data_IF_499568017284
#
_entry.id   IF_499568017284
#
_cell.length_a   1.000
_cell.length_b   1.000
_cell.length_c   1.000
_cell.angle_alpha   90.00
_cell.angle_beta   90.00
_cell.angle_gamma   90.00
#
_symmetry.space_group_name_H-M   'P 1'
#
loop_
_entity.id
_entity.type
_entity.pdbx_description
1 polymer ?
#
# COMPACT_ATOMS: atom_id res chain seq x y z
N UNK A 1 3.22 23.90 -24.85
CA UNK A 1 2.59 23.34 -24.72
C UNK A 1 2.08 23.06 -23.57
N UNK A 2 0.93 23.19 -23.25
CA UNK A 2 0.45 23.14 -22.15
C UNK A 2 0.40 21.96 -21.58
N UNK A 3 1.15 21.72 -20.17
CA UNK A 3 0.80 20.60 -19.46
C UNK A 3 -0.35 20.52 -19.18
N UNK A 4 -1.13 19.39 -19.63
CA UNK A 4 -2.74 18.84 -19.29
C UNK A 4 -2.66 18.71 -17.57
N UNK A 5 -3.41 19.48 -17.38
CA UNK A 5 -3.85 19.06 -15.64
C UNK A 5 -4.07 17.78 -15.33
N UNK A 6 -3.81 16.87 -15.15
CA UNK A 6 -3.94 15.41 -15.24
C UNK A 6 -4.58 15.37 -13.52
N UNK A 7 -6.12 15.11 -13.48
CA UNK A 7 -6.43 14.67 -11.92
C UNK A 7 -6.02 13.67 -11.45
N UNK A 8 -5.58 14.17 -10.44
CA UNK A 8 -5.10 13.06 -9.44
C UNK A 8 -6.35 12.82 -8.22
N UNK A 9 -6.26 11.61 -8.36
CA UNK A 9 -7.53 10.54 -7.41
C UNK A 9 -6.88 9.78 -6.51
N UNK A 10 -7.21 10.26 -5.20
CA UNK A 10 -6.68 9.20 -4.27
C UNK A 10 -7.58 8.39 -3.72
N UNK A 11 -6.93 6.84 -3.93
CA UNK A 11 -7.76 5.89 -3.95
C UNK A 11 -7.95 5.22 -1.96
N UNK A 12 -9.27 5.07 -1.98
CA UNK A 12 -9.00 4.44 -0.42
C UNK A 12 -9.21 2.99 -0.57
N UNK A 13 -9.45 2.81 0.97
CA UNK A 13 -9.18 0.79 1.41
C UNK A 13 -10.23 0.40 0.10
N UNK A 14 -11.50 0.79 0.07
CA UNK A 14 -12.37 -0.45 -0.93
C UNK A 14 -12.42 -0.38 -2.21
N UNK A 15 -11.24 0.55 -2.52
CA UNK A 15 -11.46 0.48 -3.90
C UNK A 15 -9.77 -0.76 -3.94
N UNK A 16 -9.06 -0.95 -3.22
CA UNK A 16 -7.76 -1.98 -3.16
C UNK A 16 -8.41 -3.50 -2.61
N UNK A 17 -9.01 -3.20 -2.01
CA UNK A 17 -9.82 -4.32 -1.88
C UNK A 17 -10.46 -5.32 -2.55
N UNK A 18 -11.03 -4.28 -3.20
CA UNK A 18 -12.47 -5.05 -4.27
C UNK A 18 -11.68 -5.39 -5.14
N UNK A 19 -10.96 -4.95 -5.73
CA UNK A 19 -9.40 -5.10 -6.96
C UNK A 19 -8.68 -6.54 -6.29
N UNK A 20 -8.08 -6.54 -5.10
CA UNK A 20 -7.32 -7.87 -4.45
C UNK A 20 -8.22 -9.04 -4.31
N UNK A 21 -10.36 -8.81 -3.70
CA UNK A 21 -10.72 -9.68 -3.14
C UNK A 21 -11.37 -10.27 -4.69
N UNK A 22 -11.98 -9.24 -5.37
CA UNK A 22 -12.76 -9.68 -6.44
C UNK A 22 -13.84 -10.26 -6.00
N UNK A 23 -14.95 -10.12 -4.80
CA UNK A 23 -16.08 -10.96 -4.23
C UNK A 23 -17.49 -9.80 -5.10
N UNK A 24 -17.07 -8.72 -5.16
CA UNK A 24 -18.39 -7.72 -5.74
C UNK A 24 -17.74 -7.49 -7.80
N UNK A 25 -18.56 -8.40 -8.01
CA UNK A 25 -17.60 -8.42 -9.80
C UNK A 25 -18.34 -6.94 -10.11
N UNK A 26 -18.85 -5.84 -9.86
CA UNK A 26 -19.05 -5.04 -10.93
C UNK A 26 -18.39 -4.07 -10.13
N UNK A 27 -18.03 -3.72 -9.00
CA UNK A 27 -17.03 -2.59 -8.31
C UNK A 27 -15.67 -3.36 -8.65
N UNK A 28 -15.25 -4.61 -9.10
CA UNK A 28 -13.77 -4.93 -9.31
C UNK A 28 -13.77 -4.22 -10.66
N UNK A 29 -14.65 -4.84 -11.93
CA UNK A 29 -14.80 -4.19 -13.07
C UNK A 29 -14.46 -2.79 -13.22
N UNK A 30 -15.05 -1.77 -12.48
CA UNK A 30 -15.02 -0.52 -12.35
C UNK A 30 -13.78 0.05 -11.91
N UNK A 31 -13.33 -0.68 -10.94
CA UNK A 31 -12.07 -0.48 -10.33
C UNK A 31 -10.91 -1.07 -11.60
N UNK A 32 -10.79 -1.91 -11.86
CA UNK A 32 -9.70 -2.14 -13.15
C UNK A 32 -10.18 -1.40 -14.25
N UNK A 33 -11.40 -0.50 -14.87
CA UNK A 33 -11.61 0.52 -15.08
C UNK A 33 -11.23 1.63 -14.83
N UNK A 34 -10.69 1.88 -13.88
CA UNK A 34 -9.65 2.96 -13.16
C UNK A 34 -8.54 2.67 -13.19
N UNK A 35 -7.80 1.72 -12.78
CA UNK A 35 -6.38 1.28 -13.38
C UNK A 35 -5.74 1.58 -14.63
N UNK A 36 -6.83 1.07 -15.66
CA UNK A 36 -6.30 1.04 -16.82
C UNK A 36 -6.55 2.52 -17.37
N UNK A 37 -7.32 3.45 -16.81
CA UNK A 37 -7.35 5.09 -17.45
C UNK A 37 -5.71 5.78 -16.50
N UNK A 38 -5.44 5.14 -15.45
CA UNK A 38 -4.14 5.54 -14.75
C UNK A 38 -2.91 5.17 -15.46
N UNK A 39 -3.12 3.98 -16.23
CA UNK A 39 -2.24 3.38 -16.74
C UNK A 39 -1.80 3.52 -18.38
N UNK A 40 -3.14 4.73 -18.53
CA UNK A 40 -3.18 5.15 -20.15
C UNK A 40 -2.80 6.81 -19.85
N UNK A 41 -2.36 6.81 -18.66
CA UNK A 41 -1.99 8.05 -18.24
C UNK A 41 -3.09 9.21 -18.23
N UNK A 42 -4.43 8.94 -18.19
CA UNK A 42 -5.60 9.83 -18.52
C UNK A 42 -5.82 10.52 -17.13
N UNK A 43 -5.57 9.86 -15.77
CA UNK A 43 -5.21 10.33 -14.27
C UNK A 43 -4.06 9.91 -13.76
N UNK A 44 -3.79 10.17 -12.39
CA UNK A 44 -2.94 10.01 -11.54
C UNK A 44 -3.98 9.31 -10.62
N UNK A 45 -2.96 7.88 -10.34
CA UNK A 45 -3.62 7.67 -9.09
C UNK A 45 -2.20 8.02 -7.63
N UNK A 46 -3.19 7.78 -7.02
CA UNK A 46 -2.59 8.14 -5.45
C UNK A 46 -3.04 7.12 -4.41
N UNK A 47 -2.09 6.35 -3.63
CA UNK A 47 -2.47 5.28 -2.80
C UNK A 47 -1.36 5.89 -1.55
N UNK A 48 -2.00 6.56 -0.30
CA UNK A 48 -1.41 6.86 0.30
C UNK A 48 -0.96 5.86 1.74
N UNK A 49 0.21 5.91 2.52
CA UNK A 49 0.55 4.39 3.61
C UNK A 49 -0.69 4.25 4.53
N UNK A 50 -1.13 5.37 4.73
CA UNK A 50 -2.43 5.06 5.96
C UNK A 50 -3.82 4.17 4.91
N UNK A 51 -3.67 4.36 3.40
CA UNK A 51 -5.11 3.08 3.29
C UNK A 51 -4.20 1.79 3.10
N UNK A 52 -2.82 1.71 2.88
CA UNK A 52 -2.09 0.45 2.71
C UNK A 52 -2.30 -0.31 4.15
N UNK A 53 -2.06 1.03 5.15
CA UNK A 53 -2.39 0.09 6.78
C UNK A 53 -3.93 -0.10 6.88
N UNK A 54 -5.01 0.43 6.47
CA UNK A 54 -6.49 0.08 6.96
C UNK A 54 -6.46 -1.17 5.77
N UNK A 55 -5.45 -1.30 4.35
CA UNK A 55 -6.28 -2.31 4.00
C UNK A 55 -5.30 -3.94 4.06
N UNK A 56 -4.50 -3.94 5.27
CA UNK A 56 -4.04 -5.01 5.82
C UNK A 56 -4.79 -5.33 6.43
N UNK A 57 -5.54 -4.21 7.57
CA UNK A 57 -6.06 -5.11 8.24
C UNK A 57 -7.29 -5.39 8.10
N UNK A 58 -7.59 -4.77 6.95
CA UNK A 58 -9.45 -5.53 6.63
C UNK A 58 -9.36 -6.45 5.62
N UNK A 59 -8.17 -6.86 5.18
CA UNK A 59 -8.00 -8.27 4.58
C UNK A 59 -8.01 -9.36 6.03
N UNK A 60 -7.02 -9.06 6.59
CA UNK A 60 -6.68 -9.80 7.83
C UNK A 60 -8.09 -9.97 8.72
N UNK A 61 -8.40 -9.19 8.71
CA UNK A 61 -9.63 -9.12 10.26
C UNK A 61 -10.68 -9.58 9.24
N UNK A 62 -11.12 -9.26 7.85
CA UNK A 62 -13.09 -9.39 7.34
C UNK A 62 -12.55 -10.27 6.06
N UNK A 63 -11.58 -10.99 5.54
CA UNK A 63 -11.56 -11.83 4.69
C UNK A 63 -9.96 -12.61 5.11
N UNK A 64 -10.05 -12.87 6.73
CA UNK A 64 -9.17 -14.09 7.23
C UNK A 64 -7.82 -14.17 5.99
N UNK A 65 -7.13 -13.34 5.19
CA UNK A 65 -6.03 -13.86 4.29
C UNK A 65 -5.03 -14.21 5.31
N UNK A 66 -3.62 -14.83 5.21
CA UNK A 66 -2.92 -14.72 5.30
C UNK A 66 -1.90 -13.74 5.45
N UNK A 67 -1.06 -13.11 6.10
CA UNK A 67 0.06 -12.51 6.24
C UNK A 67 0.83 -12.58 4.88
N UNK A 68 1.40 -13.59 4.41
CA UNK A 68 2.01 -13.75 2.88
C UNK A 68 1.23 -13.83 2.34
N UNK A 69 -0.30 -13.63 1.85
CA UNK A 69 -1.24 -13.68 1.22
C UNK A 69 -1.30 -11.77 1.02
N UNK A 70 -1.52 -11.28 2.07
CA UNK A 70 -1.97 -9.80 1.56
C UNK A 70 -0.65 -9.34 1.63
N UNK A 71 0.57 -9.84 1.73
CA UNK A 71 2.17 -8.73 1.45
C UNK A 71 1.71 -9.54 -0.33
N UNK A 72 1.70 -10.23 -0.72
CA UNK A 72 2.03 -10.73 -1.79
C UNK A 72 1.04 -9.88 -2.84
N UNK A 73 -0.19 -9.67 -2.44
CA UNK A 73 -1.27 -9.38 -3.35
C UNK A 73 -1.03 -7.44 -3.33
N UNK A 74 -0.69 -6.95 -2.09
CA UNK A 74 -0.81 -5.31 -2.09
C UNK A 74 0.32 -5.16 -2.89
N UNK A 75 1.65 -6.16 -2.72
CA UNK A 75 3.12 -5.66 -3.51
C UNK A 75 2.65 -5.80 -5.06
N UNK A 76 1.62 -6.52 -5.61
CA UNK A 76 1.50 -6.48 -6.96
C UNK A 76 0.82 -5.22 -7.76
N UNK A 77 0.34 -4.24 -6.71
CA UNK A 77 -0.20 -3.27 -6.91
C UNK A 77 0.88 -2.50 -6.62
N UNK A 78 1.21 -2.12 -5.64
CA UNK A 78 2.52 -1.31 -5.54
C UNK A 78 3.23 -1.09 -6.15
N UNK A 79 3.84 -2.10 -7.06
CA UNK A 79 4.87 -1.88 -8.15
C UNK A 79 5.02 -1.73 -9.40
N UNK A 80 3.68 -1.22 -9.71
CA UNK A 80 2.73 -0.53 -10.94
C UNK A 80 3.38 0.99 -10.83
N UNK A 81 3.91 0.87 -12.17
CA UNK A 81 4.48 2.67 -12.39
C UNK A 81 3.46 3.48 -12.46
N UNK A 82 2.40 2.84 -12.65
CA UNK A 82 1.78 4.33 -12.93
C UNK A 82 0.64 4.34 -11.31
N UNK A 83 1.19 3.71 -10.57
CA UNK A 83 0.45 4.20 -9.31
C UNK A 83 1.60 5.01 -8.44
N UNK A 84 0.85 6.10 -7.93
CA UNK A 84 1.99 7.39 -7.03
C UNK A 84 2.13 6.94 -6.02
N UNK A 85 3.13 6.89 -4.92
CA UNK A 85 2.88 6.30 -3.61
C UNK A 85 3.90 7.79 -2.85
N UNK A 86 3.36 7.56 -1.55
CA UNK A 86 4.27 8.66 -0.71
C UNK A 86 5.16 7.83 0.12
N UNK A 87 6.34 7.70 0.34
CA UNK A 87 7.33 7.11 0.91
C UNK A 87 7.88 6.22 0.45
N UNK A 88 7.66 5.64 -0.98
CA UNK A 88 7.91 4.77 -2.21
C UNK A 88 8.80 4.02 -1.62
N UNK A 89 10.29 4.00 -1.31
CA UNK A 89 11.00 2.78 -0.75
C UNK A 89 10.84 2.34 0.68
N UNK A 90 10.24 3.24 1.27
CA UNK A 90 10.07 2.28 2.76
C UNK A 90 8.28 1.72 2.59
N UNK A 91 7.61 1.96 1.77
CA UNK A 91 6.39 0.95 1.37
C UNK A 91 6.62 -0.19 0.44
N UNK A 92 7.47 0.19 -0.46
CA UNK A 92 7.86 -1.22 -1.08
C UNK A 92 9.08 -2.48 0.00
N UNK A 93 9.39 -1.67 0.82
CA UNK A 93 10.19 -2.50 1.38
C UNK A 93 9.71 -2.51 2.85
N UNK A 94 8.79 -2.46 3.41
CA UNK A 94 8.26 -2.67 4.53
C UNK A 94 8.30 -4.38 5.41
N UNK A 95 8.07 -5.14 3.96
CA UNK A 95 7.14 -6.57 3.65
C UNK A 95 7.49 -7.30 4.17
N UNK A 96 9.12 -7.68 4.11
CA UNK A 96 9.62 -8.29 5.10
C UNK A 96 9.73 -8.86 6.74
N UNK A 97 9.20 -7.29 7.19
CA UNK A 97 9.06 -7.36 8.68
C UNK A 97 7.32 -7.76 8.72
N UNK A 98 6.64 -7.30 8.00
CA UNK A 98 4.80 -7.42 7.91
C UNK A 98 4.92 -9.04 7.92
N UNK A 99 5.88 -10.02 6.75
CA UNK A 99 5.41 -11.33 6.53
C UNK A 99 6.02 -12.19 7.83
N UNK A 100 6.79 -11.50 8.79
CA UNK A 100 7.38 -11.86 9.91
C UNK A 100 6.71 -11.90 11.47
N UNK A 101 5.34 -11.09 10.96
CA UNK A 101 4.21 -10.93 11.94
C UNK A 101 4.60 -9.24 12.92
N UNK A 102 5.21 -8.48 12.45
CA UNK A 102 4.97 -7.32 13.06
C UNK A 102 4.06 -6.47 12.54
N UNK A 103 3.17 -5.74 13.11
CA UNK A 103 2.36 -4.98 12.60
C UNK A 103 2.71 -4.15 11.31
N UNK A 104 1.77 -3.25 10.34
CA UNK A 104 2.01 -2.67 9.78
C UNK A 104 2.59 -1.46 9.77
N UNK A 105 2.37 -0.90 11.05
CA UNK A 105 2.54 0.58 11.15
C UNK A 105 4.39 0.30 11.64
N UNK A 106 4.30 -0.51 12.60
CA UNK A 106 5.30 -0.68 13.17
C UNK A 106 7.17 -1.16 11.43
N UNK A 107 6.05 -1.99 10.71
CA UNK A 107 7.05 -2.27 9.83
C UNK A 107 7.21 -1.83 8.84
N UNK A 108 6.32 -0.40 8.56
CA UNK A 108 6.32 1.03 8.17
C UNK A 108 7.65 1.93 8.41
N UNK A 109 7.90 1.93 9.77
CA UNK A 109 8.30 2.85 10.44
C UNK A 109 9.71 2.00 10.64
N UNK A 110 10.23 0.88 10.91
CA UNK A 110 11.56 0.52 10.25
C UNK A 110 11.75 0.29 8.88
N UNK A 111 11.06 0.45 7.74
CA UNK A 111 11.20 0.75 6.56
C UNK A 111 11.70 2.20 6.33
N UNK A 112 10.99 3.51 6.87
CA UNK A 112 11.12 4.63 6.83
C UNK A 112 13.07 4.86 7.27
N UNK A 113 12.79 4.08 8.28
CA UNK A 113 14.35 4.43 8.93
C UNK A 113 15.37 3.27 7.98
N UNK A 114 15.43 2.27 7.55
CA UNK A 114 15.94 1.91 6.99
C UNK A 114 16.42 2.47 5.24
N UNK A 115 14.88 2.67 4.39
CA UNK A 115 15.14 3.39 3.38
C UNK A 115 15.43 4.74 3.17
N UNK A 116 14.46 5.60 4.20
CA UNK A 116 14.26 6.88 3.32
C UNK A 116 14.98 7.66 4.29
N UNK A 117 16.14 7.03 5.41
CA UNK A 117 16.95 8.02 6.46
C UNK A 117 16.20 8.37 7.33
N UNK A 118 15.36 8.26 7.64
CA UNK A 118 14.34 8.88 9.05
C UNK A 118 15.03 8.01 10.45
N UNK A 119 15.04 8.83 11.16
CA UNK A 119 15.45 8.04 12.67
C UNK A 119 13.77 7.92 13.31
N UNK A 120 13.83 6.70 13.93
CA UNK A 120 12.73 6.14 14.71
C UNK A 120 12.73 7.14 16.20
N UNK A 121 12.26 7.95 16.56
CA UNK A 121 12.13 7.82 18.24
C UNK A 121 11.16 6.74 18.94
N UNK A 122 11.04 6.16 19.76
CA UNK A 122 10.26 5.38 20.26
C UNK A 122 10.22 4.82 21.85
N UNK A 123 9.60 5.05 22.45
CA UNK A 123 9.52 3.54 23.81
C UNK A 123 9.82 2.19 23.65
N UNK A 124 9.19 1.73 22.57
CA UNK A 124 8.21 0.45 22.47
C UNK A 124 9.53 -0.37 22.24
N UNK A 125 10.10 -1.22 23.52
CA UNK A 125 11.42 -2.13 23.38
C UNK A 125 11.47 -3.06 22.18
N UNK A 126 10.34 -3.40 21.53
CA UNK A 126 10.17 -4.71 20.82
C UNK A 126 10.52 -3.71 19.61
N UNK A 127 9.99 -2.47 19.20
CA UNK A 127 10.32 -1.99 17.85
C UNK A 127 12.12 -1.89 17.82
N UNK A 128 12.25 -1.01 19.26
CA UNK A 128 13.78 -0.51 19.02
C UNK A 128 14.57 -2.27 19.01
N UNK A 129 14.20 -2.98 19.76
CA UNK A 129 15.17 -4.33 19.18
C UNK A 129 15.04 -4.69 17.95
N UNK A 130 14.07 -4.45 16.92
CA UNK A 130 13.94 -4.48 15.45
C UNK A 130 15.19 -3.70 14.33
N UNK A 131 15.16 -2.16 15.27
CA UNK A 131 16.22 -1.32 14.28
C UNK A 131 17.74 -2.13 14.16
N UNK A 132 18.03 -1.82 13.19
CA UNK A 132 19.61 -1.53 12.84
C UNK A 132 19.48 -2.58 11.39
#
# INVERSE_FOLDING_TARGET
>A
MGSKNIKKIVVDTNIIVRFLVNDVKIQADEVEKLFIKAENKEIELVLLPIVVAETTYVLQNFYHKSLIEISKGIQLILVQPWLTLEHEKALLGLWNWYEKGQHFVDSYLLALEKYEGMEIFSFDKKLNNKRG
#
